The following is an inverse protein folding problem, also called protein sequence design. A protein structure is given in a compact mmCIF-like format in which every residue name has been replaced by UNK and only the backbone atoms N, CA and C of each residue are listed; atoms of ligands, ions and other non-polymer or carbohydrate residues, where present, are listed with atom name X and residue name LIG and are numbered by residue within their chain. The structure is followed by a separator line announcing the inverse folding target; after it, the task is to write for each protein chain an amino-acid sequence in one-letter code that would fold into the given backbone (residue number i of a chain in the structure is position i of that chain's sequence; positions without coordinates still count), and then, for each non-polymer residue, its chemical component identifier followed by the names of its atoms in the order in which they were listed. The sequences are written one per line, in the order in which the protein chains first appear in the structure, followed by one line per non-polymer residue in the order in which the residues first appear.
data_IF_887965875441
#
_entry.id   IF_887965875441
#
_cell.length_a   1.000
_cell.length_b   1.000
_cell.length_c   1.000
_cell.angle_alpha   90.00
_cell.angle_beta   90.00
_cell.angle_gamma   90.00
#
_symmetry.space_group_name_H-M   'P 1'
#
loop_
_entity.id
_entity.type
_entity.pdbx_description
1 polymer ?
#
# COMPACT_ATOMS: atom_id res chain seq x y z
N UNK A 1 -4.65 14.21 -4.50
CA UNK A 1 -4.51 15.37 -3.11
C UNK A 1 -5.77 16.77 -3.34
N UNK A 2 -5.36 17.26 -2.28
CA UNK A 2 -6.21 18.55 -1.81
C UNK A 2 -4.87 19.54 -2.24
N UNK A 3 -5.42 20.36 -2.25
CA UNK A 3 -4.41 21.53 -1.89
C UNK A 3 -5.13 22.44 -1.74
N UNK A 4 -4.20 23.04 -0.88
CA UNK A 4 -3.96 24.22 0.15
C UNK A 4 -3.69 25.32 -0.19
N UNK A 5 -3.18 26.41 -0.02
CA UNK A 5 -2.61 27.84 -0.26
C UNK A 5 -2.35 28.40 1.10
N UNK A 6 -0.88 28.52 1.02
CA UNK A 6 -0.12 29.10 2.22
C UNK A 6 0.42 30.36 1.91
N UNK A 7 0.56 31.18 3.03
CA UNK A 7 1.60 32.55 2.69
C UNK A 7 3.15 32.03 2.34
N UNK A 8 4.13 33.10 2.02
CA UNK A 8 5.25 32.83 1.33
C UNK A 8 6.37 32.30 2.77
N UNK A 9 5.55 33.26 4.14
CA UNK A 9 6.27 33.20 5.33
C UNK A 9 6.09 31.69 6.10
N UNK A 10 4.61 31.09 5.69
CA UNK A 10 4.51 30.14 6.60
C UNK A 10 4.90 28.81 5.25
N UNK A 11 5.11 29.02 3.88
CA UNK A 11 5.71 28.32 3.29
C UNK A 11 7.38 27.73 3.80
N UNK A 12 8.14 29.19 4.11
CA UNK A 12 9.57 28.72 4.57
C UNK A 12 10.13 28.54 5.26
N UNK A 13 8.63 28.75 6.19
CA UNK A 13 8.88 28.23 7.59
C UNK A 13 8.65 26.50 7.87
N UNK A 14 7.73 25.99 7.03
CA UNK A 14 7.41 24.60 6.74
C UNK A 14 8.49 24.07 6.32
N UNK A 15 9.10 24.54 5.06
CA UNK A 15 10.25 24.16 4.18
C UNK A 15 11.39 24.06 4.73
N UNK A 16 11.45 24.75 6.13
CA UNK A 16 12.79 24.68 6.84
C UNK A 16 12.80 23.71 8.13
N UNK A 17 11.47 22.84 8.63
CA UNK A 17 11.29 21.80 8.92
C UNK A 17 11.77 20.69 8.70
N UNK A 18 12.57 20.66 7.03
CA UNK A 18 12.76 19.33 6.29
C UNK A 18 13.75 18.57 7.51
N UNK A 19 13.91 17.43 7.53
CA UNK A 19 14.38 16.66 8.01
C UNK A 19 15.42 15.15 6.66
N UNK A 20 14.51 14.61 5.73
CA UNK A 20 14.85 14.10 5.39
C UNK A 20 14.75 14.79 3.44
N UNK A 21 15.57 13.94 2.86
CA UNK A 21 15.72 14.94 1.45
C UNK A 21 14.48 14.10 0.66
N UNK A 22 13.23 14.72 0.10
CA UNK A 22 12.24 14.36 -0.63
C UNK A 22 11.35 13.92 0.58
N UNK A 23 10.55 14.65 1.53
CA UNK A 23 9.88 14.16 2.42
C UNK A 23 8.34 15.39 1.63
N UNK A 24 7.18 14.92 1.95
CA UNK A 24 6.48 15.31 1.81
C UNK A 24 5.82 16.86 2.75
N UNK A 25 5.46 17.72 2.09
CA UNK A 25 5.11 18.75 3.34
C UNK A 25 3.62 18.03 4.19
N UNK A 26 3.10 17.11 3.35
CA UNK A 26 1.80 16.29 4.68
C UNK A 26 2.75 15.99 5.50
N UNK A 27 4.11 14.91 5.37
CA UNK A 27 4.96 14.41 6.41
C UNK A 27 5.57 15.78 7.40
N UNK A 28 5.85 16.74 6.99
CA UNK A 28 6.56 17.86 7.76
C UNK A 28 5.47 18.07 8.75
N UNK A 29 3.88 18.70 8.21
CA UNK A 29 2.78 19.35 8.45
C UNK A 29 2.50 18.17 10.21
N UNK A 30 2.64 16.84 9.58
CA UNK A 30 1.83 16.01 10.25
C UNK A 30 2.82 16.07 12.25
N UNK A 31 4.36 15.69 11.56
CA UNK A 31 5.39 15.90 13.10
C UNK A 31 5.13 17.72 13.20
N UNK A 32 5.10 18.30 12.63
CA UNK A 32 4.70 19.76 13.09
C UNK A 32 4.17 19.98 14.03
N UNK A 33 2.37 19.54 14.00
CA UNK A 33 1.12 19.41 14.31
C UNK A 33 1.10 18.61 15.57
N UNK A 34 2.52 17.32 15.68
CA UNK A 34 1.50 16.26 16.15
C UNK A 34 0.90 15.68 16.24
N UNK A 35 0.31 15.37 14.64
CA UNK A 35 -0.80 14.35 14.05
C UNK A 35 -0.75 13.12 13.90
N UNK A 36 0.06 12.52 15.16
CA UNK A 36 0.02 10.85 14.97
C UNK A 36 -1.23 10.40 15.09
N UNK A 37 -1.60 9.50 13.98
CA UNK A 37 -2.98 8.70 14.33
C UNK A 37 -2.18 7.73 15.39
N UNK A 38 -2.80 7.94 16.53
CA UNK A 38 -2.36 6.81 17.28
C UNK A 38 -3.34 5.73 17.79
N UNK A 39 -3.09 4.45 17.03
CA UNK A 39 -3.01 3.77 18.26
C UNK A 39 -1.96 3.33 18.24
N UNK A 40 -1.87 2.77 19.94
CA UNK A 40 -2.16 2.42 21.25
C UNK A 40 -0.62 2.67 22.42
N UNK A 41 -1.27 2.65 23.05
CA UNK A 41 -1.85 3.49 24.52
C UNK A 41 -0.86 3.87 25.59
N UNK A 42 -1.20 4.42 26.29
CA UNK A 42 -0.63 4.80 27.78
C UNK A 42 -0.96 4.89 28.71
N UNK A 43 -0.95 3.53 29.69
CA UNK A 43 -1.34 3.57 31.30
C UNK A 43 -0.56 5.23 31.94
N UNK A 44 -1.61 5.49 33.08
CA UNK A 44 -2.04 5.23 34.44
C UNK A 44 -2.60 6.09 34.94
N UNK A 45 -4.15 6.03 35.86
CA UNK A 45 -4.64 6.37 37.35
C UNK A 45 -5.64 5.77 37.39
N UNK A 46 -5.48 5.30 39.11
CA UNK A 46 -6.30 4.16 40.03
C UNK A 46 -7.82 4.83 40.48
N UNK A 47 -8.82 4.42 39.98
CA UNK A 47 -9.61 4.05 41.23
C UNK A 47 -11.27 3.34 40.86
N UNK A 48 -11.31 2.54 41.58
CA UNK A 48 -13.29 2.52 41.30
C UNK A 48 -13.19 0.44 41.40
N UNK A 49 -13.56 0.07 42.37
CA UNK A 49 -13.71 -1.76 42.31
C UNK A 49 -14.98 -2.30 41.77
N UNK A 50 -15.20 -3.77 41.77
CA UNK A 50 -15.24 -4.39 40.68
C UNK A 50 -16.85 -5.03 40.49
N UNK A 51 -16.59 -5.11 39.19
CA UNK A 51 -17.46 -6.19 38.75
C UNK A 51 -17.58 -7.04 37.34
N UNK A 52 -17.67 -8.13 37.76
CA UNK A 52 -17.34 -9.16 36.81
C UNK A 52 -18.05 -9.41 35.62
N UNK A 53 -17.53 -9.77 34.58
CA UNK A 53 -17.83 -10.37 33.39
C UNK A 53 -16.64 -11.09 32.50
N UNK A 54 -17.14 -11.91 31.23
CA UNK A 54 -16.04 -12.15 30.98
C UNK A 54 -15.90 -11.97 29.61
N UNK A 55 -14.34 -11.31 28.58
CA UNK A 55 -14.44 -11.07 27.38
C UNK A 55 -13.31 -11.52 27.44
N UNK A 56 -13.53 -12.63 26.47
CA UNK A 56 -12.35 -12.92 25.39
C UNK A 56 -10.69 -12.77 25.37
N UNK A 57 -9.66 -13.73 25.95
CA UNK A 57 -8.26 -13.69 25.87
C UNK A 57 -8.03 -12.85 24.43
N UNK A 58 -7.70 -11.51 23.87
CA UNK A 58 -7.10 -11.46 22.94
C UNK A 58 -5.82 -11.98 22.80
N UNK A 59 -5.57 -13.11 21.79
CA UNK A 59 -4.38 -13.31 21.19
C UNK A 59 -3.74 -12.84 20.71
N UNK A 60 -2.30 -12.40 20.91
CA UNK A 60 -1.20 -11.42 20.41
C UNK A 60 -1.70 -11.48 18.78
N UNK A 61 -2.27 -10.74 17.87
CA UNK A 61 -2.58 -10.72 16.51
C UNK A 61 -1.10 -10.56 16.09
N UNK A 62 -0.37 -11.07 15.04
CA UNK A 62 0.80 -11.10 14.27
C UNK A 62 0.11 -10.31 13.03
N UNK A 63 0.58 -9.09 13.23
CA UNK A 63 0.14 -8.72 11.39
C UNK A 63 0.29 -8.99 10.19
N UNK A 64 1.77 -9.91 10.29
CA UNK A 64 2.11 -10.99 9.35
C UNK A 64 1.06 -11.92 9.11
N UNK A 65 0.77 -12.47 9.76
CA UNK A 65 -0.36 -14.01 9.76
C UNK A 65 -1.43 -13.18 9.18
N UNK A 66 -1.92 -12.45 9.48
CA UNK A 66 -3.38 -11.70 8.59
C UNK A 66 -3.08 -11.64 7.18
N UNK A 67 -2.08 -11.16 7.38
CA UNK A 67 -2.05 -10.49 5.91
C UNK A 67 -1.59 -11.86 4.97
N UNK A 68 -0.75 -13.04 5.30
CA UNK A 68 -0.56 -14.06 4.74
C UNK A 68 -2.07 -14.68 4.40
N UNK A 69 -2.99 -14.88 5.41
CA UNK A 69 -4.27 -15.37 6.13
C UNK A 69 -5.11 -14.75 4.70
N UNK A 70 -5.09 -13.39 4.57
CA UNK A 70 -5.86 -12.67 3.23
C UNK A 70 -5.66 -13.03 2.05
N UNK A 71 -4.47 -13.19 1.95
CA UNK A 71 -3.72 -13.24 0.92
C UNK A 71 -4.20 -15.08 -0.13
N UNK A 72 -4.03 -15.75 1.04
CA UNK A 72 -4.87 -17.26 0.87
C UNK A 72 -6.16 -17.37 0.61
N UNK A 73 -7.06 -16.33 1.24
CA UNK A 73 -8.35 -16.26 1.03
C UNK A 73 -8.99 -16.00 -0.50
N UNK A 74 -7.97 -14.72 -0.68
CA UNK A 74 -7.86 -14.04 -2.09
C UNK A 74 -7.60 -15.30 -3.32
N UNK A 75 -6.86 -16.50 -2.97
CA UNK A 75 -6.45 -17.22 -3.84
C UNK A 75 -7.66 -17.98 -4.18
N UNK A 76 -8.08 -18.68 -2.90
CA UNK A 76 -9.81 -19.12 -2.78
C UNK A 76 -10.71 -18.86 -3.36
N UNK A 77 -11.04 -17.06 -3.33
CA UNK A 77 -12.17 -16.57 -3.54
C UNK A 77 -12.70 -17.07 -5.07
N UNK A 78 -14.59 -17.08 -5.31
CA UNK A 78 -14.44 -17.39 -6.57
C UNK A 78 -15.01 -16.07 -6.85
N UNK A 79 -14.70 -14.84 -6.56
CA UNK A 79 -14.08 -13.62 -7.46
C UNK A 79 -12.96 -14.22 -8.00
N UNK A 80 -11.62 -14.45 -7.21
CA UNK A 80 -10.03 -14.51 -7.90
C UNK A 80 -10.51 -15.97 -9.36
N UNK A 81 -11.25 -16.71 -8.94
CA UNK A 81 -11.12 -17.87 -9.41
C UNK A 81 -12.30 -17.43 -11.43
N UNK A 82 -13.15 -16.69 -11.18
CA UNK A 82 -13.90 -16.06 -12.21
C UNK A 82 -12.39 -14.97 -12.75
N UNK A 83 -11.75 -14.64 -12.33
CA UNK A 83 -10.79 -13.59 -13.60
C UNK A 83 -10.69 -14.57 -14.46
N UNK A 84 -10.53 -13.98 -15.85
CA UNK A 84 -10.63 -14.83 -17.15
C UNK A 84 -8.67 -14.68 -17.49
N UNK A 85 -8.70 -13.54 -17.43
CA UNK A 85 -7.43 -12.72 -17.43
C UNK A 85 -6.29 -12.47 -16.56
N UNK A 86 -5.53 -12.76 -17.34
CA UNK A 86 -3.67 -12.44 -15.85
C UNK A 86 -4.00 -11.11 -15.40
N UNK A 87 -4.16 -9.85 -16.78
CA UNK A 87 -4.08 -8.42 -16.07
C UNK A 87 -5.63 -8.44 -15.07
N UNK A 88 -6.53 -9.26 -15.20
CA UNK A 88 -7.66 -8.75 -14.30
C UNK A 88 -6.79 -9.30 -12.53
N UNK A 89 -6.29 -10.80 -12.73
CA UNK A 89 -6.04 -11.38 -11.58
C UNK A 89 -4.60 -10.50 -10.71
N UNK A 90 -4.12 -10.19 -12.02
CA UNK A 90 -3.21 -9.08 -11.54
C UNK A 90 -3.76 -7.67 -10.65
N UNK A 91 -4.96 -6.75 -11.22
CA UNK A 91 -5.67 -6.08 -10.95
C UNK A 91 -6.17 -6.22 -9.07
N UNK A 92 -6.56 -7.24 -9.43
CA UNK A 92 -7.29 -8.00 -8.01
C UNK A 92 -6.26 -8.25 -6.75
N UNK A 93 -5.41 -8.68 -7.17
CA UNK A 93 -3.49 -8.77 -6.29
C UNK A 93 -3.53 -7.72 -5.52
N UNK A 94 -3.55 -6.48 -6.44
CA UNK A 94 -2.92 -5.05 -6.46
C UNK A 94 -3.89 -4.53 -5.48
N UNK A 95 -4.93 -4.54 -5.65
CA UNK A 95 -6.10 -4.42 -5.03
C UNK A 95 -6.46 -4.52 -3.39
N UNK A 96 -6.25 -6.39 -3.41
CA UNK A 96 -5.64 -6.57 -2.08
C UNK A 96 -4.61 -6.29 -1.29
N UNK A 97 -3.51 -6.32 -2.39
CA UNK A 97 -2.04 -5.76 -1.18
C UNK A 97 -2.32 -4.60 -1.03
N UNK A 98 -2.55 -3.63 -1.61
CA UNK A 98 -2.76 -2.66 -0.94
C UNK A 98 -3.86 -2.18 0.37
N UNK A 99 -5.21 -2.71 0.08
CA UNK A 99 -6.08 -2.68 1.19
C UNK A 99 -5.70 -3.44 2.72
N UNK A 100 -4.44 -4.27 2.31
CA UNK A 100 -3.66 -5.03 3.54
C UNK A 100 -2.65 -3.77 4.38
N UNK A 101 -1.42 -2.96 3.77
CA UNK A 101 -1.11 -2.37 4.27
C UNK A 101 -0.56 -1.08 3.13
N UNK A 102 -1.60 -0.01 3.22
CA UNK A 102 -1.66 1.31 2.16
C UNK A 102 0.20 2.19 2.34
N UNK A 103 0.59 1.74 3.51
CA UNK A 103 2.40 2.61 3.71
C UNK A 103 3.00 1.47 3.07
N UNK A 104 2.91 -0.06 3.69
CA UNK A 104 4.32 -0.64 2.76
C UNK A 104 3.94 -0.82 0.91
N UNK A 105 2.99 -0.90 0.68
CA UNK A 105 2.40 -0.55 -0.80
C UNK A 105 3.09 0.25 -1.20
N UNK A 106 3.13 1.75 -0.79
CA UNK A 106 3.47 3.04 -1.50
C UNK A 106 5.42 2.73 -1.38
N UNK A 107 6.19 2.12 -0.17
CA UNK A 107 7.00 2.60 -0.39
C UNK A 107 7.70 1.29 -1.28
N UNK A 108 6.67 0.07 -1.45
CA UNK A 108 7.65 -0.99 -2.42
C UNK A 108 7.00 -0.35 -4.29
N UNK A 109 6.22 0.26 -4.26
CA UNK A 109 5.90 0.81 -5.59
C UNK A 109 6.35 2.16 -6.06
N UNK A 110 6.90 3.13 -4.88
CA UNK A 110 7.92 3.93 -5.51
C UNK A 110 9.18 3.64 -6.10
N UNK A 111 10.08 2.46 -5.44
CA UNK A 111 11.00 1.88 -5.97
C UNK A 111 11.11 1.02 -7.11
N UNK A 112 9.47 0.89 -8.04
CA UNK A 112 9.57 -0.13 -8.71
C UNK A 112 9.16 0.59 -9.66
N UNK A 113 9.98 0.52 -11.06
CA UNK A 113 10.07 1.26 -12.40
C UNK A 113 10.94 0.24 -13.30
N UNK A 114 11.03 0.13 -14.52
CA UNK A 114 11.44 -0.26 -15.53
C UNK A 114 12.99 0.86 -15.74
N UNK A 115 13.39 0.40 -16.74
CA UNK A 115 14.43 0.79 -17.69
C UNK A 115 13.96 2.59 -17.90
N UNK A 116 13.08 3.14 -18.57
CA UNK A 116 12.77 3.99 -19.24
C UNK A 116 10.94 4.27 -18.73
N UNK A 117 10.62 3.34 -18.54
CA UNK A 117 8.86 3.56 -17.60
C UNK A 117 8.76 3.51 -16.49
N UNK A 118 7.82 4.35 -15.93
CA UNK A 118 7.32 4.33 -14.52
C UNK A 118 6.13 3.14 -14.35
N UNK A 119 6.24 2.43 -13.55
CA UNK A 119 5.11 1.10 -13.34
C UNK A 119 3.61 1.37 -12.94
N UNK A 120 3.56 2.35 -12.21
CA UNK A 120 2.70 2.93 -10.83
C UNK A 120 2.83 4.48 -10.47
N UNK A 121 2.18 5.10 -10.69
CA UNK A 121 1.48 6.45 -10.67
C UNK A 121 0.31 6.79 -9.97
N UNK A 122 0.29 7.95 -9.41
CA UNK A 122 -1.47 8.47 -9.10
C UNK A 122 -2.12 8.85 -9.86
N UNK A 123 -1.82 9.37 -11.16
CA UNK A 123 -2.34 9.58 -12.43
C UNK A 123 -2.11 8.85 -13.63
N UNK A 124 -3.07 8.76 -14.53
CA UNK A 124 -2.57 7.92 -15.78
C UNK A 124 -1.93 8.83 -16.81
N UNK A 125 -1.64 10.02 -16.52
CA UNK A 125 -1.18 10.94 -17.40
C UNK A 125 0.51 10.35 -17.49
N UNK A 126 1.20 10.67 -16.07
CA UNK A 126 2.34 10.35 -15.88
C UNK A 126 2.95 9.21 -16.03
N UNK A 127 1.79 7.90 -16.35
CA UNK A 127 2.30 6.67 -16.91
C UNK A 127 2.85 6.71 -18.38
N UNK A 128 1.57 7.83 -19.19
CA UNK A 128 1.35 7.64 -20.62
C UNK A 128 2.70 8.92 -21.32
N UNK A 129 3.27 9.63 -20.09
CA UNK A 129 4.39 10.42 -20.62
C UNK A 129 5.05 9.73 -20.60
N UNK A 130 5.42 8.61 -19.42
CA UNK A 130 7.17 7.62 -19.31
C UNK A 130 6.98 6.77 -20.27
N UNK A 131 5.88 6.21 -21.16
CA UNK A 131 6.25 5.14 -22.05
C UNK A 131 4.98 5.27 -22.97
N UNK A 132 5.44 4.87 -24.26
CA UNK A 132 4.33 4.87 -25.54
C UNK A 132 3.33 3.26 -25.32
N UNK A 133 2.52 3.81 -25.47
CA UNK A 133 1.39 2.60 -25.40
C UNK A 133 1.71 1.75 -24.12
N UNK A 134 1.47 1.91 -23.30
CA UNK A 134 2.48 1.38 -22.00
C UNK A 134 0.57 0.64 -20.89
N UNK A 135 -0.67 0.92 -21.76
CA UNK A 135 -1.83 0.64 -21.39
C UNK A 135 -2.11 1.39 -20.51
N UNK A 136 -2.42 2.12 -19.43
CA UNK A 136 -2.38 2.18 -18.02
C UNK A 136 -3.76 2.18 -17.94
N UNK A 137 -3.83 1.61 -16.84
CA UNK A 137 -5.43 1.31 -16.19
C UNK A 137 -5.28 1.15 -14.91
N UNK A 138 -6.53 2.34 -13.93
CA UNK A 138 -6.79 2.36 -12.40
C UNK A 138 -6.86 1.16 -11.52
N UNK A 139 -6.83 0.87 -10.57
CA UNK A 139 -6.40 0.23 -9.87
C UNK A 139 -7.25 0.13 -8.95
N UNK A 140 -8.35 -0.53 -8.93
CA UNK A 140 -9.87 -0.46 -8.00
C UNK A 140 -9.39 -0.10 -7.03
N UNK A 141 -10.45 0.73 -5.95
CA UNK A 141 -10.27 0.76 -4.32
C UNK A 141 -8.68 1.62 -4.35
N UNK A 142 -8.02 1.82 -5.12
CA UNK A 142 -6.75 2.40 -4.92
C UNK A 142 -6.43 4.15 -5.25
N UNK A 143 -5.55 4.62 -5.28
CA UNK A 143 -5.05 6.01 -5.63
C UNK A 143 -4.43 5.66 -6.57
N UNK A 144 -3.99 4.38 -6.95
CA UNK A 144 -2.92 4.23 -7.96
C UNK A 144 -3.61 3.61 -9.17
N UNK A 145 -2.82 3.98 -10.27
CA UNK A 145 -2.65 3.41 -11.66
C UNK A 145 -1.55 2.46 -12.05
N UNK A 146 -1.47 1.50 -13.27
CA UNK A 146 -0.62 0.77 -13.13
C UNK A 146 -0.32 0.17 -14.46
N UNK A 147 0.55 0.32 -15.35
CA UNK A 147 0.52 -0.10 -16.90
C UNK A 147 0.45 -1.70 -16.79
N UNK A 148 -0.41 -1.53 -18.03
CA UNK A 148 -0.88 -2.87 -18.32
C UNK A 148 -0.27 -3.43 -19.49
N UNK A 149 0.41 -3.03 -20.58
CA UNK A 149 1.08 -3.50 -21.48
C UNK A 149 2.04 -4.28 -21.22
N UNK A 150 2.27 -5.49 -20.26
CA UNK A 150 3.73 -6.16 -19.73
C UNK A 150 3.11 -7.56 -20.26
N UNK A 151 3.95 -8.65 -20.62
CA UNK A 151 3.54 -10.37 -20.52
C UNK A 151 3.55 -10.49 -19.47
N UNK A 152 2.95 -11.81 -18.79
CA UNK A 152 2.77 -12.21 -17.69
C UNK A 152 3.44 -12.45 -16.83
N UNK A 153 4.90 -12.81 -16.88
CA UNK A 153 6.19 -13.00 -16.19
C UNK A 153 6.52 -11.74 -15.49
N UNK A 154 6.48 -10.36 -16.34
CA UNK A 154 6.28 -9.02 -16.07
C UNK A 154 5.88 -8.85 -15.09
N UNK A 155 4.31 -9.11 -15.16
CA UNK A 155 3.25 -9.03 -14.40
C UNK A 155 3.64 -9.75 -12.82
N UNK A 156 3.97 -10.56 -12.47
CA UNK A 156 4.52 -11.50 -11.49
C UNK A 156 5.73 -11.10 -10.86
N UNK A 157 6.59 -10.75 -11.39
CA UNK A 157 8.17 -10.12 -11.17
C UNK A 157 7.41 -8.68 -11.00
N UNK A 158 6.67 -7.87 -10.52
CA UNK A 158 5.36 -6.76 -10.35
C UNK A 158 4.97 -7.05 -8.91
N UNK A 159 4.36 -7.95 -8.86
CA UNK A 159 3.59 -8.75 -7.57
C UNK A 159 4.88 -9.27 -6.47
N UNK A 160 6.25 -9.70 -7.11
CA UNK A 160 6.83 -10.60 -6.27
C UNK A 160 7.66 -9.10 -5.65
N UNK A 161 7.94 -8.35 -6.47
CA UNK A 161 8.99 -7.01 -5.48
C UNK A 161 7.81 -6.32 -4.84
N UNK A 162 6.99 -6.19 -4.89
CA UNK A 162 5.85 -5.43 -4.07
C UNK A 162 5.39 -6.27 -2.62
N UNK A 163 5.00 -8.39 -3.30
CA UNK A 163 4.97 -8.85 -1.69
C UNK A 163 6.45 -8.95 -1.29
N UNK A 164 7.51 -9.30 -1.63
CA UNK A 164 8.39 -9.40 -0.99
C UNK A 164 9.27 -7.78 -0.17
N UNK A 165 9.26 -7.15 -0.60
CA UNK A 165 9.03 -5.12 -0.37
C UNK A 165 8.05 -5.74 1.27
N UNK A 166 6.77 -5.69 1.18
CA UNK A 166 5.72 -6.25 1.99
C UNK A 166 5.93 -7.19 3.01
N UNK A 167 7.43 -7.89 3.16
CA UNK A 167 7.68 -9.11 3.59
C UNK A 167 6.78 -10.22 3.73
N UNK A 168 5.72 -10.45 2.27
CA UNK A 168 5.41 -11.99 2.45
C UNK A 168 6.76 -13.27 2.27
N UNK A 169 6.19 -14.64 2.74
CA UNK A 169 6.91 -15.56 2.60
C UNK A 169 6.97 -15.82 1.30
N UNK A 170 8.45 -16.20 1.07
CA UNK A 170 8.67 -16.38 -0.44
C UNK A 170 7.71 -17.75 -1.02
N UNK A 171 7.49 -18.77 -0.35
CA UNK A 171 6.09 -19.46 -0.74
C UNK A 171 5.21 -19.36 -1.23
N UNK A 172 4.82 -18.37 -0.52
CA UNK A 172 3.32 -18.05 -0.96
C UNK A 172 3.49 -16.84 -2.40
N UNK A 173 4.44 -16.30 -2.12
CA UNK A 173 4.87 -15.26 -3.54
C UNK A 173 5.20 -15.95 -4.63
N UNK A 174 5.44 -17.41 -4.72
CA UNK A 174 5.67 -18.20 -5.85
C UNK A 174 4.07 -18.55 -6.08
N UNK A 175 3.61 -19.47 -5.08
CA UNK A 175 1.82 -19.78 -5.24
C UNK A 175 1.13 -18.21 -6.12
N UNK A 176 1.26 -17.26 -5.52
CA UNK A 176 0.22 -16.29 -6.09
C UNK A 176 0.93 -15.75 -7.00
N UNK A 177 2.24 -16.09 -7.49
CA UNK A 177 2.70 -15.38 -9.34
C UNK A 177 2.29 -16.73 -9.99
N UNK A 178 2.51 -18.16 -9.46
CA UNK A 178 1.93 -19.19 -10.63
C UNK A 178 0.75 -19.27 -10.83
N UNK A 179 -0.62 -18.48 -10.30
CA UNK A 179 -1.87 -18.24 -10.50
C UNK A 179 -1.86 -16.73 -11.34
N UNK A 180 -1.45 -15.78 -11.75
CA UNK A 180 -1.19 -14.59 -12.64
C UNK A 180 -1.25 -14.77 -14.39
#
# INVERSE_FOLDING_TARGET
MKTIEVDDELYSYIASHTKHIGESASDILRRMLKFSATTQPTASAVKGTPSAQPVAEAKPVNPVKDKVRAMRELLLSDEYAEQKKAVNRFMLILTTLYSLDHHAFAEATESLHGRTRVYFAADEQTLLKNGNQTKPKHVPGTPYWVITNTNTGRKCSMIEHIMQSMQFPAELIEKVCGTI
#
